data_IF_136913737741
#
_entry.id   IF_136913737741
#
_cell.length_a   1.000
_cell.length_b   1.000
_cell.length_c   1.000
_cell.angle_alpha   90.00
_cell.angle_beta   90.00
_cell.angle_gamma   90.00
#
_symmetry.space_group_name_H-M   'P 1'
#
loop_
_entity.id
_entity.type
_entity.pdbx_description
1 polymer ?
#
# COMPACT_ATOMS: atom_id res chain seq x y z
N UNK A 1 -2.06 -18.87 36.05
CA UNK A 1 -1.27 -18.25 35.47
C UNK A 1 -1.97 -18.62 33.96
N UNK A 2 -2.01 -17.77 33.09
CA UNK A 2 -2.81 -18.10 31.83
C UNK A 2 -1.73 -17.64 30.86
N UNK A 3 -1.58 -18.78 29.50
CA UNK A 3 -0.46 -18.07 28.84
C UNK A 3 -1.43 -17.55 27.56
N UNK A 4 -1.22 -16.49 27.85
CA UNK A 4 -1.84 -15.17 26.44
C UNK A 4 -1.49 -15.99 25.58
N UNK A 5 -2.13 -16.67 24.34
CA UNK A 5 -1.40 -16.76 23.26
C UNK A 5 -1.19 -15.81 22.84
N UNK A 6 0.28 -15.54 22.02
CA UNK A 6 0.71 -14.79 21.43
C UNK A 6 0.20 -14.61 20.17
N UNK A 7 -0.92 -14.30 19.76
CA UNK A 7 -1.55 -13.61 18.83
C UNK A 7 0.16 -13.32 17.41
N UNK A 8 -0.18 -14.18 16.70
CA UNK A 8 0.83 -13.98 15.49
C UNK A 8 0.57 -12.48 14.94
N UNK A 9 1.86 -11.94 14.34
CA UNK A 9 2.27 -10.90 14.14
C UNK A 9 1.60 -11.15 12.56
N UNK A 10 0.94 -9.83 12.15
CA UNK A 10 0.86 -9.70 10.36
C UNK A 10 1.89 -9.55 9.96
N UNK A 11 2.55 -9.99 8.27
CA UNK A 11 3.83 -10.09 8.15
C UNK A 11 3.43 -9.30 6.87
N UNK A 12 3.86 -8.01 6.55
CA UNK A 12 3.74 -7.53 5.54
C UNK A 12 5.15 -7.61 4.43
N UNK A 13 4.21 -7.82 3.12
CA UNK A 13 5.14 -7.74 2.08
C UNK A 13 5.17 -6.44 1.36
N UNK A 14 6.22 -5.79 1.44
CA UNK A 14 5.68 -4.60 0.49
C UNK A 14 6.40 -4.52 -0.74
N UNK A 15 5.98 -4.18 -1.96
CA UNK A 15 6.22 -3.74 -3.17
C UNK A 15 6.55 -2.15 -3.13
N UNK A 16 7.55 -1.92 -3.83
CA UNK A 16 7.65 -0.53 -4.17
C UNK A 16 8.65 -0.63 -5.50
N UNK A 17 8.80 0.76 -6.29
CA UNK A 17 9.54 1.06 -7.69
C UNK A 17 10.53 2.18 -7.68
N UNK A 18 10.42 3.01 -6.17
CA UNK A 18 10.69 4.36 -6.35
C UNK A 18 11.40 4.64 -4.73
N UNK A 19 10.89 5.69 -4.58
CA UNK A 19 11.38 6.61 -3.35
C UNK A 19 11.10 6.19 -2.32
N UNK A 20 10.06 5.15 -2.07
CA UNK A 20 9.33 4.37 -1.13
C UNK A 20 9.32 4.93 0.35
N UNK A 21 8.35 6.14 -0.20
CA UNK A 21 8.16 7.68 1.50
C UNK A 21 7.05 6.93 1.84
N UNK A 22 5.76 5.64 1.59
CA UNK A 22 4.73 5.09 2.43
C UNK A 22 5.23 4.00 2.72
N UNK A 23 6.52 3.40 2.09
CA UNK A 23 7.08 2.33 2.95
C UNK A 23 7.72 2.82 4.33
N UNK A 24 8.64 3.79 3.98
CA UNK A 24 9.61 4.12 5.36
C UNK A 24 8.62 4.64 6.01
N UNK A 25 7.61 5.67 5.72
CA UNK A 25 6.65 5.69 6.69
C UNK A 25 5.94 4.36 7.74
N UNK A 26 5.38 3.55 6.93
CA UNK A 26 5.27 2.45 7.60
C UNK A 26 5.95 1.43 8.48
N UNK A 27 7.42 1.87 8.12
CA UNK A 27 8.50 1.21 8.81
C UNK A 27 8.22 1.99 10.44
N UNK A 28 8.76 3.17 9.78
CA UNK A 28 8.48 4.26 11.38
C UNK A 28 7.47 3.95 11.85
N UNK A 29 6.08 3.69 11.83
CA UNK A 29 5.21 3.45 12.61
C UNK A 29 4.89 2.25 13.27
N UNK A 30 5.60 1.36 12.61
CA UNK A 30 6.20 -0.14 13.35
C UNK A 30 7.07 -0.16 14.62
N UNK A 31 8.17 0.62 13.70
CA UNK A 31 9.43 0.80 15.51
C UNK A 31 8.51 2.14 16.41
N UNK A 32 7.58 2.91 16.05
CA UNK A 32 7.52 4.01 17.21
C UNK A 32 6.10 2.77 18.24
N UNK A 33 6.26 1.50 17.78
CA UNK A 33 4.70 0.86 18.35
C UNK A 33 3.22 1.05 18.02
N UNK A 34 3.50 2.05 16.82
CA UNK A 34 1.80 2.37 16.53
C UNK A 34 1.21 1.36 15.52
N UNK A 35 1.96 1.05 15.20
CA UNK A 35 1.22 -0.82 14.30
C UNK A 35 1.75 -1.81 15.10
N UNK A 36 0.67 -2.04 16.16
CA UNK A 36 1.19 -3.12 17.25
C UNK A 36 1.09 -4.55 15.99
N UNK A 37 1.65 -5.86 16.57
CA UNK A 37 1.28 -7.54 16.01
C UNK A 37 1.14 -6.72 14.75
N UNK A 38 1.98 -5.98 13.89
CA UNK A 38 2.70 -5.81 12.34
C UNK A 38 4.10 -5.65 12.17
N UNK A 39 4.52 -6.72 11.12
CA UNK A 39 5.89 -6.90 10.91
C UNK A 39 5.87 -6.34 9.62
N UNK A 40 7.56 -6.08 9.32
CA UNK A 40 7.52 -6.20 7.72
C UNK A 40 8.59 -7.46 7.11
N UNK A 41 7.94 -8.61 6.64
CA UNK A 41 8.47 -9.52 6.36
C UNK A 41 9.36 -9.22 5.15
N UNK A 42 8.89 -9.02 4.43
CA UNK A 42 9.66 -8.66 3.04
C UNK A 42 9.71 -7.43 2.37
N UNK A 43 10.73 -6.70 1.65
CA UNK A 43 10.65 -5.51 0.69
C UNK A 43 11.42 -5.56 -0.22
N UNK A 44 10.15 -5.78 -1.95
CA UNK A 44 10.81 -5.99 -3.17
C UNK A 44 10.37 -4.48 -3.98
N UNK A 45 11.64 -4.57 -4.99
CA UNK A 45 11.35 -3.72 -5.92
C UNK A 45 11.38 -4.44 -7.20
N UNK A 46 10.65 -4.13 -8.08
CA UNK A 46 10.89 -4.08 -9.39
C UNK A 46 12.55 -3.86 -10.35
N UNK A 47 12.92 -2.73 -9.18
CA UNK A 47 13.88 -1.74 -9.55
C UNK A 47 15.37 -1.80 -8.81
N UNK A 48 16.26 -2.47 -9.19
CA UNK A 48 17.11 -2.94 -8.47
C UNK A 48 17.67 -1.27 -7.55
N UNK A 49 17.85 -0.37 -8.20
CA UNK A 49 18.54 1.04 -7.53
C UNK A 49 17.85 1.89 -6.63
N UNK A 50 16.18 1.30 -6.49
CA UNK A 50 15.20 1.80 -5.64
C UNK A 50 15.69 2.69 -4.63
N UNK A 51 15.31 3.76 -4.29
CA UNK A 51 16.33 4.63 -3.12
C UNK A 51 15.20 3.87 -1.73
N UNK A 52 13.83 3.25 -1.72
CA UNK A 52 13.03 2.67 -0.78
C UNK A 52 13.76 1.28 -0.71
N UNK A 53 14.13 0.80 -1.83
CA UNK A 53 14.93 -1.00 -1.19
C UNK A 53 15.96 -0.63 -0.61
N UNK A 54 17.20 0.35 -0.83
CA UNK A 54 18.44 0.62 -0.30
C UNK A 54 17.88 1.46 1.21
N UNK A 55 16.95 1.73 1.36
CA UNK A 55 16.63 2.26 2.73
C UNK A 55 15.79 0.78 3.81
N UNK A 56 15.44 0.09 3.11
CA UNK A 56 15.02 -1.28 3.69
C UNK A 56 16.32 -2.16 4.33
N UNK A 57 17.36 -2.15 2.43
CA UNK A 57 18.38 -2.86 3.14
C UNK A 57 19.33 -2.06 4.56
N UNK A 58 19.70 -0.88 4.75
CA UNK A 58 20.26 -0.04 5.53
C UNK A 58 19.41 -0.47 6.99
N UNK A 59 17.70 -0.88 7.06
CA UNK A 59 17.32 -0.93 8.01
C UNK A 59 17.51 -2.55 8.51
N UNK A 60 18.25 -3.04 7.83
CA UNK A 60 18.18 -4.57 8.40
C UNK A 60 16.59 -5.59 7.57
N UNK A 61 16.23 -4.93 6.77
CA UNK A 61 15.19 -6.03 6.69
C UNK A 61 15.04 -6.63 5.38
N UNK A 62 14.46 -7.98 5.25
CA UNK A 62 14.69 -8.73 3.79
C UNK A 62 14.46 -8.26 2.72
N UNK A 63 15.17 -8.07 1.60
CA UNK A 63 15.05 -7.13 0.71
C UNK A 63 15.23 -8.22 -0.50
N UNK A 64 14.10 -8.03 -1.94
CA UNK A 64 14.47 -9.14 -2.88
C UNK A 64 14.08 -7.95 -4.14
N UNK A 65 14.86 -7.85 -5.02
CA UNK A 65 14.63 -7.72 -6.54
C UNK A 65 14.12 -8.52 -7.82
N UNK A 66 13.45 -7.99 -8.50
CA UNK A 66 13.30 -9.09 -9.66
C UNK A 66 12.59 -8.05 -10.47
N UNK A 67 13.58 -7.84 -11.55
CA UNK A 67 13.66 -7.03 -12.73
C UNK A 67 12.59 -7.25 -13.48
N UNK A 68 11.17 -5.94 -14.09
CA UNK A 68 10.94 -6.40 -14.50
C UNK A 68 11.02 -6.69 -16.21
N UNK A 69 12.12 -5.77 -16.25
CA UNK A 69 12.42 -5.16 -18.23
C UNK A 69 12.58 -6.95 -18.85
N UNK A 70 11.99 -6.83 -19.70
CA UNK A 70 11.85 -7.97 -21.18
C UNK A 70 11.43 -9.28 -20.56
N UNK A 71 10.76 -9.02 -19.67
CA UNK A 71 9.79 -10.13 -18.96
C UNK A 71 8.41 -9.73 -19.35
N UNK A 72 7.32 -11.16 -18.78
CA UNK A 72 5.96 -10.59 -18.97
C UNK A 72 5.17 -10.53 -17.79
N UNK A 73 4.26 -9.82 -17.99
CA UNK A 73 3.63 -9.27 -16.33
C UNK A 73 3.69 -11.05 -15.74
N UNK A 74 2.64 -12.11 -16.59
CA UNK A 74 3.18 -13.24 -15.81
C UNK A 74 4.09 -13.86 -14.84
N UNK A 75 5.17 -14.10 -16.12
CA UNK A 75 6.45 -14.52 -15.74
C UNK A 75 6.93 -14.01 -14.41
N UNK A 76 6.79 -12.40 -14.08
CA UNK A 76 7.74 -11.17 -13.19
C UNK A 76 6.87 -11.58 -12.24
N UNK A 77 5.37 -11.67 -11.71
CA UNK A 77 4.55 -12.06 -10.94
C UNK A 77 4.50 -13.00 -10.27
N UNK A 78 4.94 -14.25 -10.78
CA UNK A 78 5.39 -15.75 -10.51
C UNK A 78 6.30 -15.59 -9.34
N UNK A 79 6.99 -14.93 -9.74
CA UNK A 79 8.76 -14.83 -8.83
C UNK A 79 8.36 -14.21 -7.83
N UNK A 80 7.37 -12.84 -7.98
CA UNK A 80 6.51 -12.08 -6.55
C UNK A 80 5.66 -13.32 -5.97
N UNK A 81 4.93 -13.86 -6.08
CA UNK A 81 4.08 -14.92 -4.87
C UNK A 81 5.03 -15.79 -5.06
N UNK A 82 5.87 -16.34 -5.27
CA UNK A 82 6.91 -17.26 -4.44
C UNK A 82 7.88 -16.75 -3.42
N UNK A 83 8.15 -15.74 -3.92
CA UNK A 83 8.84 -14.82 -2.62
C UNK A 83 8.40 -14.82 -1.67
N UNK A 84 7.04 -14.06 -2.07
CA UNK A 84 5.87 -13.13 -1.11
C UNK A 84 5.62 -14.34 0.04
N UNK A 85 5.17 -16.11 -0.31
CA UNK A 85 5.00 -17.07 0.04
C UNK A 85 5.88 -17.89 1.03
N UNK A 86 7.10 -17.59 0.32
CA UNK A 86 8.29 -17.93 0.86
C UNK A 86 8.16 -17.51 2.38
N UNK A 87 8.24 -15.98 2.57
CA UNK A 87 8.33 -15.37 3.56
C UNK A 87 7.04 -14.89 4.36
N UNK A 88 6.29 -15.79 3.76
CA UNK A 88 5.01 -15.76 5.08
C UNK A 88 3.90 -14.99 4.69
N UNK A 89 3.92 -14.08 4.03
CA UNK A 89 3.30 -12.70 4.14
C UNK A 89 1.93 -13.15 4.47
N UNK A 90 1.24 -12.39 4.98
CA UNK A 90 -0.36 -12.38 4.95
C UNK A 90 -0.88 -10.95 4.49
N UNK A 91 -0.13 -9.92 4.24
CA UNK A 91 -0.92 -8.86 3.84
C UNK A 91 0.24 -8.07 2.60
N UNK A 92 0.01 -8.26 1.24
CA UNK A 92 0.58 -7.50 0.33
C UNK A 92 0.66 -5.75 0.50
N UNK A 93 1.39 -5.20 0.43
CA UNK A 93 1.16 -3.15 0.40
C UNK A 93 1.68 -3.02 -0.95
N UNK A 94 1.68 -2.39 -1.97
CA UNK A 94 1.58 -1.45 -2.63
C UNK A 94 1.73 -0.49 -2.40
N UNK A 95 3.56 -0.01 -2.22
CA UNK A 95 3.90 1.69 -1.42
C UNK A 95 4.89 2.65 -2.86
N UNK A 96 3.59 2.64 -3.80
CA UNK A 96 4.05 2.72 -5.36
C UNK A 96 4.77 1.72 -5.64
N UNK A 97 3.83 1.21 -6.08
CA UNK A 97 4.47 0.33 -7.26
C UNK A 97 4.04 0.42 -8.08
N UNK A 98 4.87 0.65 -9.65
CA UNK A 98 4.34 1.56 -11.18
C UNK A 98 4.53 0.31 -11.90
N UNK A 99 3.86 -0.85 -11.43
CA UNK A 99 3.03 -1.79 -12.21
C UNK A 99 1.90 -2.89 -12.01
N UNK A 100 0.85 -2.83 -13.35
CA UNK A 100 -0.09 -3.67 -12.92
C UNK A 100 -0.06 -4.55 -12.73
N UNK A 101 -0.47 -5.63 -11.45
CA UNK A 101 -0.88 -6.92 -10.84
C UNK A 101 -1.28 -7.80 -12.14
N UNK A 102 -1.10 -9.06 -12.33
CA UNK A 102 -1.83 -9.88 -13.27
C UNK A 102 -2.62 -10.08 -12.46
N UNK A 103 -3.94 -10.83 -12.89
CA UNK A 103 -4.82 -11.84 -12.66
C UNK A 103 -4.91 -13.06 -11.65
N UNK A 104 -3.40 -13.73 -11.94
CA UNK A 104 -2.75 -14.68 -10.95
C UNK A 104 -2.58 -14.30 -9.78
N UNK A 105 -1.71 -12.90 -9.72
CA UNK A 105 -1.46 -12.35 -8.65
C UNK A 105 -2.23 -12.13 -8.07
N UNK A 106 -3.54 -11.29 -8.04
CA UNK A 106 -4.21 -10.96 -7.49
C UNK A 106 -5.20 -12.18 -7.13
N UNK A 107 -5.78 -13.02 -7.66
CA UNK A 107 -6.05 -14.68 -7.27
C UNK A 107 -5.01 -15.21 -6.10
N UNK A 108 -3.81 -15.05 -6.05
CA UNK A 108 -3.16 -15.65 -5.17
C UNK A 108 -3.06 -14.54 -3.49
N UNK A 109 -3.63 -13.69 -3.44
CA UNK A 109 -3.61 -12.98 -2.22
C UNK A 109 -4.83 -12.63 -2.36
N UNK A 110 -6.57 -12.86 -2.31
CA UNK A 110 -7.61 -12.42 -2.47
C UNK A 110 -8.07 -11.43 -0.81
N UNK A 111 -8.08 -10.58 -1.29
CA UNK A 111 -8.66 -9.13 0.00
C UNK A 111 -7.43 -9.41 0.49
N UNK A 112 -6.56 -9.47 0.11
CA UNK A 112 -5.43 -9.22 0.93
C UNK A 112 -3.98 -8.34 0.51
N UNK A 113 -4.28 -7.63 -0.48
CA UNK A 113 -2.63 -6.79 -0.98
C UNK A 113 -4.12 -5.49 -0.93
N UNK A 114 -3.32 -4.35 -0.58
CA UNK A 114 -3.78 -3.09 -0.58
C UNK A 114 -2.67 -2.24 -0.95
N UNK A 115 -3.48 -1.09 -1.73
CA UNK A 115 -2.68 -0.08 -2.89
C UNK A 115 -2.91 1.21 -1.99
N UNK A 116 -1.98 2.51 -2.13
CA UNK A 116 -2.43 3.62 -1.39
C UNK A 116 -2.65 4.31 -3.06
N UNK A 117 -3.72 5.43 -3.19
CA UNK A 117 -3.98 5.79 -4.64
C UNK A 117 -3.97 7.41 -4.23
N UNK A 118 -3.41 9.03 -4.49
CA UNK A 118 -3.18 9.70 -4.06
C UNK A 118 -4.04 10.64 -5.17
N UNK A 119 -5.19 10.06 -4.70
CA UNK A 119 -6.53 10.75 -5.24
C UNK A 119 -7.87 10.68 -4.06
N UNK A 120 -8.94 11.15 -4.16
CA UNK A 120 -10.54 10.29 -3.66
C UNK A 120 -11.52 9.64 -4.61
N UNK A 121 -10.85 8.39 -4.69
CA UNK A 121 -11.25 7.69 -5.31
C UNK A 121 -12.85 7.29 -5.29
N UNK A 122 -13.87 7.17 -6.24
CA UNK A 122 -13.58 7.23 -7.74
C UNK A 122 -12.86 8.03 -8.40
N UNK A 123 -12.92 9.26 -8.04
CA UNK A 123 -12.31 10.35 -8.84
C UNK A 123 -10.37 10.03 -9.59
N UNK A 124 -9.92 10.65 -10.21
CA UNK A 124 -8.48 10.51 -10.88
C UNK A 124 -7.89 9.35 -10.37
N UNK A 125 -8.44 8.76 -10.91
CA UNK A 125 -7.71 7.07 -11.19
C UNK A 125 -6.69 7.34 -12.19
N UNK A 126 -5.55 6.57 -11.93
CA UNK A 126 -4.41 6.11 -13.12
C UNK A 126 -2.92 7.43 -12.45
N UNK A 127 -2.33 7.37 -13.41
CA UNK A 127 -1.22 8.43 -13.55
C UNK A 127 -2.13 9.53 -13.06
N UNK A 128 -1.01 10.38 -12.28
CA UNK A 128 -0.47 11.80 -12.42
C UNK A 128 -1.69 12.12 -11.56
N UNK A 129 -2.54 11.80 -10.69
CA UNK A 129 -3.77 11.97 -9.97
C UNK A 129 -3.96 13.14 -9.15
N UNK A 130 -2.61 13.89 -8.71
CA UNK A 130 -2.57 14.86 -8.03
C UNK A 130 -2.28 16.18 -8.79
N UNK A 131 -1.96 15.62 -10.34
CA UNK A 131 -1.97 17.13 -11.02
C UNK A 131 -3.47 17.06 -11.72
N UNK A 132 -4.09 15.73 -12.14
CA UNK A 132 -5.42 15.82 -12.81
C UNK A 132 -6.05 16.56 -11.64
N UNK A 133 -6.16 16.54 -10.16
CA UNK A 133 -7.22 17.17 -9.48
C UNK A 133 -6.93 18.12 -9.53
N UNK A 134 -5.36 19.15 -9.05
CA UNK A 134 -4.95 20.14 -9.45
C UNK A 134 -5.87 21.17 -11.05
N UNK A 135 -5.30 20.73 -12.00
CA UNK A 135 -5.45 21.22 -13.19
C UNK A 135 -7.51 20.93 -13.04
N UNK A 136 -7.79 20.07 -12.92
CA UNK A 136 -9.46 20.35 -13.07
C UNK A 136 -10.23 21.28 -11.56
N UNK A 137 -9.31 21.60 -10.80
CA UNK A 137 -9.66 22.85 -9.79
C UNK A 137 -10.54 22.22 -9.08
N UNK A 138 -10.57 21.25 -8.51
CA UNK A 138 -11.19 20.43 -7.35
C UNK A 138 -10.70 21.63 -5.91
N UNK A 139 -12.07 21.46 -5.11
CA UNK A 139 -11.85 22.46 -4.04
C UNK A 139 -11.41 21.13 -2.96
N UNK A 140 -11.39 20.27 -2.72
CA UNK A 140 -11.25 18.51 -1.84
C UNK A 140 -10.26 17.66 -2.49
N UNK A 141 -8.90 17.52 -2.24
CA UNK A 141 -8.71 16.40 -3.10
C UNK A 141 -8.11 15.45 -1.74
N UNK A 142 -7.16 14.41 -1.82
CA UNK A 142 -6.81 13.81 -0.77
C UNK A 142 -6.18 12.46 -1.29
N UNK A 143 -6.27 11.20 -0.66
CA UNK A 143 -5.80 9.78 -0.80
C UNK A 143 -6.62 9.00 -0.62
N UNK A 144 -6.68 7.48 -1.16
CA UNK A 144 -7.55 6.56 -0.98
C UNK A 144 -6.75 5.07 -0.73
N UNK A 145 -6.96 4.66 0.48
CA UNK A 145 -6.56 3.35 0.47
C UNK A 145 -7.45 2.07 0.01
N UNK A 146 -7.25 1.10 -0.77
CA UNK A 146 -8.10 0.16 -1.09
C UNK A 146 -7.41 -1.27 -1.64
N UNK A 147 -8.07 -2.14 -1.33
CA UNK A 147 -8.10 -3.49 -2.01
C UNK A 147 -7.42 -3.46 -3.51
N UNK A 148 -6.96 -4.12 -3.70
CA UNK A 148 -6.74 -4.43 -5.46
C UNK A 148 -7.59 -5.93 -5.44
N UNK A 149 -7.90 -5.18 -6.81
CA UNK A 149 -8.76 -6.35 -7.36
C UNK A 149 -8.23 -6.36 -8.97
N UNK A 150 -9.12 -7.03 -10.13
CA UNK A 150 -8.44 -7.46 -11.60
C UNK A 150 -8.44 -5.63 -12.35
N UNK A 151 -9.37 -5.01 -11.57
CA UNK A 151 -9.39 -3.34 -12.82
C UNK A 151 -8.90 -2.63 -11.63
N UNK A 152 -8.31 -1.43 -12.64
CA UNK A 152 -7.66 -0.47 -12.34
C UNK A 152 -8.43 0.53 -11.11
N UNK A 153 -7.57 0.88 -9.78
CA UNK A 153 -7.88 1.60 -8.88
C UNK A 153 -9.49 1.49 -8.40
N UNK A 154 -9.78 0.05 -8.36
CA UNK A 154 -11.07 -0.29 -8.65
C UNK A 154 -11.65 -1.08 -6.99
N UNK A 155 -11.04 -1.63 -6.45
CA UNK A 155 -11.09 -1.93 -5.24
C UNK A 155 -11.59 -1.91 -4.14
N UNK A 156 -12.01 -2.26 -3.76
CA UNK A 156 -13.18 -1.76 -2.00
C UNK A 156 -12.27 -1.05 -1.38
N UNK A 157 -12.69 0.32 -1.21
CA UNK A 157 -12.18 1.33 -0.09
C UNK A 157 -11.77 0.85 1.25
N UNK A 158 -10.83 0.89 2.04
CA UNK A 158 -10.35 1.10 3.26
C UNK A 158 -10.58 2.39 4.01
N UNK A 159 -9.95 3.28 3.50
CA UNK A 159 -9.56 4.43 4.24
C UNK A 159 -9.34 5.54 3.18
N UNK A 160 -10.03 6.43 3.52
CA UNK A 160 -9.93 7.73 3.00
C UNK A 160 -9.69 8.93 3.56
N UNK A 161 -8.88 9.95 3.07
CA UNK A 161 -8.50 10.97 3.88
C UNK A 161 -7.98 12.41 2.69
N UNK A 162 -9.26 13.08 3.22
CA UNK A 162 -9.42 14.09 2.67
C UNK A 162 -8.23 15.84 2.70
N UNK A 163 -8.06 16.50 2.15
CA UNK A 163 -7.50 17.56 2.18
C UNK A 163 -8.49 18.88 1.26
N UNK A 164 -7.78 20.21 1.93
CA UNK A 164 -8.56 21.67 1.12
C UNK A 164 -7.48 21.37 0.17
N UNK A 165 -7.52 21.89 -0.96
CA UNK A 165 -7.17 22.72 -2.00
C UNK A 165 -6.60 24.00 -1.76
N UNK A 166 -5.50 24.41 -1.18
CA UNK A 166 -5.87 26.30 -0.96
C UNK A 166 -5.21 26.89 -2.19
N UNK A 167 -5.70 27.95 -2.24
CA UNK A 167 -5.38 29.17 -3.52
C UNK A 167 -3.56 29.41 -3.45
N UNK A 168 -3.35 28.55 -2.31
CA UNK A 168 -1.78 29.10 -2.86
C UNK A 168 -0.73 27.75 -3.25
N UNK A 169 -1.86 26.62 -2.86
CA UNK A 169 -1.45 25.54 -3.99
C UNK A 169 -0.71 25.72 -5.16
N UNK A 170 0.15 24.88 -5.45
CA UNK A 170 0.87 24.13 -6.80
C UNK A 170 0.09 22.62 -7.40
N UNK A 171 0.12 22.18 -8.32
CA UNK A 171 0.47 21.09 -8.20
C UNK A 171 1.71 19.98 -7.56
N UNK A 172 2.54 20.66 -7.14
CA UNK A 172 3.83 20.04 -6.28
C UNK A 172 3.39 20.46 -4.77
N UNK A 173 3.19 21.56 -4.37
CA UNK A 173 2.56 21.53 -3.27
C UNK A 173 1.00 20.75 -2.91
N UNK A 174 0.83 20.48 -3.31
CA UNK A 174 -0.92 19.76 -3.65
C UNK A 174 -0.26 18.18 -3.36
N UNK A 175 0.46 18.04 -4.07
CA UNK A 175 1.54 16.62 -4.00
C UNK A 175 1.77 16.03 -2.53
N UNK A 176 2.56 17.06 -2.50
CA UNK A 176 3.57 17.00 -1.04
C UNK A 176 2.28 16.49 0.20
N UNK A 177 1.04 17.75 0.24
CA UNK A 177 0.32 17.78 1.30
C UNK A 177 -0.24 16.32 0.92
N UNK A 178 -1.09 15.81 -0.15
CA UNK A 178 -1.69 14.90 0.42
C UNK A 178 -0.47 13.19 0.49
N UNK A 179 0.70 13.45 -0.15
CA UNK A 179 1.50 12.61 0.61
C UNK A 179 1.70 12.27 2.02
N UNK A 180 1.90 13.81 3.11
CA UNK A 180 1.61 13.77 4.17
C UNK A 180 0.65 12.65 4.37
N UNK A 181 -0.50 12.51 3.95
CA UNK A 181 -1.91 12.17 4.54
C UNK A 181 -1.83 10.50 4.14
N UNK A 182 -1.07 10.08 3.09
CA UNK A 182 -0.90 8.67 2.44
C UNK A 182 -0.51 7.81 3.38
N UNK A 183 0.71 8.51 3.89
CA UNK A 183 1.56 8.12 5.50
C UNK A 183 0.51 7.47 6.40
N UNK A 184 -0.05 8.54 7.00
CA UNK A 184 -0.61 7.80 7.94
C UNK A 184 -1.95 7.11 7.47
N UNK A 185 -2.59 7.44 6.32
CA UNK A 185 -3.63 6.83 5.60
C UNK A 185 -3.61 5.38 5.85
N UNK A 186 -2.50 5.06 4.97
CA UNK A 186 -1.51 3.46 4.78
C UNK A 186 -1.76 2.95 6.28
N UNK A 187 -0.77 3.51 7.07
CA UNK A 187 -0.58 2.86 8.29
C UNK A 187 -2.07 2.49 9.03
N UNK A 188 -3.16 3.80 8.83
CA UNK A 188 -4.26 3.08 9.87
C UNK A 188 -5.02 2.61 8.73
N UNK A 189 -5.01 1.92 7.44
CA UNK A 189 -5.35 1.25 7.01
C UNK A 189 -5.24 -0.57 7.58
N UNK A 190 -3.64 -0.12 7.20
CA UNK A 190 -3.22 -1.59 7.81
C UNK A 190 -3.08 -2.04 8.94
N UNK A 191 -3.56 -0.97 9.98
CA UNK A 191 -3.76 -1.44 11.17
C UNK A 191 -5.28 -2.22 11.42
N UNK A 192 -6.16 -1.60 10.68
CA UNK A 192 -7.51 -2.05 10.14
C UNK A 192 -7.70 -3.34 10.24
N UNK A 193 -6.74 -3.59 8.98
CA UNK A 193 -7.35 -5.00 7.99
C UNK A 193 -5.85 -6.28 8.96
N UNK A 194 -5.74 -5.63 9.86
CA UNK A 194 -4.60 -6.71 10.60
C UNK A 194 -5.37 -7.15 11.94
N UNK A 195 -5.88 -5.72 12.21
CA UNK A 195 -6.91 -6.08 13.77
C UNK A 195 -7.92 -7.04 13.45
N UNK A 196 -8.48 -7.20 12.15
CA UNK A 196 -9.31 -8.26 12.11
C UNK A 196 -11.09 -7.82 12.48
N UNK A 197 -11.16 -6.76 12.89
CA UNK A 197 -12.27 -6.71 13.22
C UNK A 197 -13.69 -5.72 12.06
N UNK A 198 -12.90 -6.29 10.61
CA UNK A 198 -13.89 -5.52 9.15
C UNK A 198 -14.13 -6.51 8.65
N UNK A 199 -15.08 -6.36 7.77
CA UNK A 199 -15.22 -7.04 7.02
C UNK A 199 -16.21 -7.35 5.86
N UNK A 200 -15.95 -7.24 4.55
CA UNK A 200 -15.92 -6.87 3.31
C UNK A 200 -17.36 -7.13 2.40
N UNK A 201 -18.72 -6.46 2.56
CA UNK A 201 -20.07 -6.29 1.89
C UNK A 201 -20.13 -5.99 0.80
N UNK A 202 -20.02 -6.41 -0.26
CA UNK A 202 -20.59 -6.15 -1.45
C UNK A 202 -18.88 -5.06 -2.07
N UNK A 203 -19.13 -3.66 -1.77
CA UNK A 203 -18.23 -2.86 -2.08
C UNK A 203 -17.56 -1.63 -1.06
N UNK A 204 -18.32 -2.45 0.34
CA UNK A 204 -17.87 -1.71 1.77
C UNK A 204 -16.86 -2.25 2.36
N UNK A 205 -16.23 -1.69 2.81
CA UNK A 205 -15.44 -2.37 4.44
C UNK A 205 -15.94 -1.89 5.57
N UNK A 206 -16.64 -2.45 6.27
CA UNK A 206 -17.51 -2.28 7.45
C UNK A 206 -16.86 -3.00 8.72
N UNK A 207 -17.25 -2.31 9.72
CA UNK A 207 -16.91 -3.18 11.17
C UNK A 207 -17.67 -3.75 11.09
N UNK A 208 -16.92 -5.16 11.91
CA UNK A 208 -18.29 -5.61 12.23
C UNK A 208 -18.94 -5.73 13.40
N UNK A 209 -20.52 -6.41 13.19
CA UNK A 209 -21.21 -5.73 14.64
C UNK A 209 -21.02 -6.91 15.29
N UNK A 210 -20.93 -7.01 16.42
CA UNK A 210 -20.29 -7.99 17.88
C UNK A 210 -21.55 -8.30 18.00
#
# INVERSE_FOLDING_TARGET
>A
MELASKVRAVRLGILLSGRGSNFKAIARFIAEGRLPGVEIAVVISNVAEAAGLLAARDSGLPTAVFVSKGRTRAEHDADLIQCLQTHRVDLVCLAGYMRLLSPDFVAAFPNRILNIHPSLLPAFSGLEAQQQAFEHGVKIAGCTVHFVDDQLDHGVIVLQRAIPVLESDDAHSLAERILAEEHIAYSEAIARVAGGDYEIHGRRYVKRVG
#
